data_IF_303290986970
#
_entry.id   IF_303290986970
#
_cell.length_a   1.000
_cell.length_b   1.000
_cell.length_c   1.000
_cell.angle_alpha   90.00
_cell.angle_beta   90.00
_cell.angle_gamma   90.00
#
_symmetry.space_group_name_H-M   'P 1'
#
loop_
_entity.id
_entity.type
_entity.pdbx_description
1 polymer ?
#
# COMPACT_ATOMS: atom_id res chain seq x y z
N UNK A 1 -11.00 11.64 -5.13
CA UNK A 1 -9.98 11.42 -4.91
C UNK A 1 -8.94 10.60 -5.84
N UNK A 2 -7.41 11.04 -5.96
CA UNK A 2 -6.80 10.22 -6.54
C UNK A 2 -5.70 9.40 -6.16
N UNK A 3 -5.46 8.16 -5.98
CA UNK A 3 -4.32 8.15 -4.70
C UNK A 3 -2.89 7.42 -5.86
N UNK A 4 -2.07 7.73 -5.49
CA UNK A 4 -0.79 7.36 -6.69
C UNK A 4 -0.33 6.33 -5.92
N UNK A 5 -0.31 4.89 -5.56
CA UNK A 5 0.38 4.06 -4.88
C UNK A 5 2.08 3.61 -5.78
N UNK A 6 3.07 4.01 -5.31
CA UNK A 6 4.30 3.29 -5.91
C UNK A 6 4.72 1.76 -5.22
N UNK A 7 4.63 1.20 -6.12
CA UNK A 7 5.53 -0.13 -6.10
C UNK A 7 7.00 -0.03 -5.90
N UNK A 8 7.56 -0.86 -5.17
CA UNK A 8 9.24 -0.53 -4.98
C UNK A 8 9.92 -1.92 -4.71
N UNK A 9 10.69 -2.46 -4.77
CA UNK A 9 11.56 -3.93 -4.82
C UNK A 9 10.86 -4.63 -5.21
N UNK A 10 10.71 -6.24 -4.73
CA UNK A 10 9.68 -7.02 -5.07
C UNK A 10 8.68 -6.71 -5.67
N UNK A 11 7.98 -5.98 -5.18
CA UNK A 11 6.56 -5.50 -5.81
C UNK A 11 6.38 -4.72 -6.85
N UNK A 12 7.34 -3.81 -7.13
CA UNK A 12 7.42 -3.77 -8.36
C UNK A 12 7.34 -4.38 -9.75
N UNK A 13 8.05 -5.66 -9.17
CA UNK A 13 8.53 -6.92 -10.45
C UNK A 13 7.14 -7.41 -10.42
N UNK A 14 6.29 -7.93 -8.80
CA UNK A 14 5.04 -8.26 -9.36
C UNK A 14 3.70 -7.71 -9.54
N UNK A 15 3.44 -5.93 -9.77
CA UNK A 15 2.79 -5.83 -10.27
C UNK A 15 2.90 -5.02 -11.51
N UNK A 16 4.55 -5.34 -12.27
CA UNK A 16 4.35 -5.32 -13.14
C UNK A 16 4.57 -3.46 -14.28
N UNK A 17 4.42 -2.77 -12.89
CA UNK A 17 4.45 -1.27 -12.76
C UNK A 17 5.05 -0.83 -11.49
N UNK A 18 5.48 0.44 -11.77
CA UNK A 18 6.29 0.96 -11.14
C UNK A 18 5.72 2.12 -9.95
N UNK A 19 4.12 2.88 -10.26
CA UNK A 19 3.90 3.51 -10.04
C UNK A 19 2.28 3.53 -10.66
N UNK A 20 1.11 3.47 -9.60
CA UNK A 20 0.15 3.44 -10.12
C UNK A 20 -1.24 4.45 -9.30
N UNK A 21 -2.13 4.88 -10.11
CA UNK A 21 -3.27 5.71 -9.85
C UNK A 21 -4.37 5.51 -10.03
N UNK A 22 -5.46 5.27 -8.48
CA UNK A 22 -6.38 4.33 -7.74
C UNK A 22 -7.81 6.17 -8.01
N UNK A 23 -8.45 6.11 -8.38
CA UNK A 23 -9.64 7.24 -7.93
C UNK A 23 -10.58 6.76 -7.16
N UNK A 24 -10.70 7.00 -6.05
CA UNK A 24 -11.86 6.84 -5.38
C UNK A 24 -13.07 7.71 -5.11
N UNK A 25 -14.12 7.61 -4.71
CA UNK A 25 -14.99 8.50 -4.70
C UNK A 25 -14.75 9.17 -3.32
N UNK A 26 -14.22 7.59 -1.93
CA UNK A 26 -14.22 8.35 -0.53
C UNK A 26 -12.72 7.86 -0.06
N UNK A 27 -12.62 8.70 0.74
CA UNK A 27 -11.44 7.94 1.29
C UNK A 27 -11.13 6.68 1.78
N UNK A 28 -10.78 6.03 1.21
CA UNK A 28 -10.18 4.64 1.79
C UNK A 28 -9.46 4.64 2.84
N UNK A 29 -9.76 3.43 3.64
CA UNK A 29 -8.64 3.42 4.48
C UNK A 29 -7.82 2.03 3.59
N UNK A 30 -6.79 1.88 4.43
CA UNK A 30 -5.24 1.51 3.80
C UNK A 30 -5.99 -0.29 3.46
N UNK A 31 -6.06 -0.68 4.47
CA UNK A 31 -7.04 -1.74 4.55
C UNK A 31 -7.51 -1.82 2.97
N UNK A 32 -8.79 -1.23 2.95
CA UNK A 32 -9.67 -1.37 1.49
C UNK A 32 -8.38 -0.76 0.26
N UNK A 33 -7.68 0.11 0.13
CA UNK A 33 -6.55 0.08 -0.75
C UNK A 33 -5.78 -0.87 -1.10
N UNK A 34 -5.35 -1.85 0.15
CA UNK A 34 -4.89 -2.99 0.34
C UNK A 34 -5.23 -4.31 -0.51
N UNK A 35 -6.62 -4.36 -0.12
CA UNK A 35 -8.06 -5.49 -0.64
C UNK A 35 -8.07 -5.08 -2.26
N UNK A 36 -8.30 -3.98 -2.64
CA UNK A 36 -8.39 -3.72 -4.01
C UNK A 36 -7.00 -3.90 -5.06
N UNK A 37 -6.32 -3.38 -4.13
CA UNK A 37 -4.89 -4.15 -5.35
C UNK A 37 -4.48 -5.56 -5.04
N UNK A 38 -5.38 -6.39 -3.85
CA UNK A 38 -5.22 -8.08 -3.98
C UNK A 38 -6.56 -8.05 -5.34
N UNK A 39 -7.03 -7.51 -5.04
CA UNK A 39 -8.16 -8.35 -6.37
C UNK A 39 -7.83 -8.24 -7.72
N UNK A 40 -6.99 -7.01 -7.62
CA UNK A 40 -6.22 -6.97 -9.33
C UNK A 40 -4.65 -7.24 -9.29
N UNK A 41 -4.09 -7.79 -8.32
CA UNK A 41 -2.93 -8.30 -8.88
C UNK A 41 -3.16 -10.15 -8.56
N UNK A 42 -4.08 -10.22 -7.93
CA UNK A 42 -4.22 -11.58 -7.07
C UNK A 42 -3.35 -11.77 -5.79
N UNK A 43 -3.56 -13.30 -5.68
CA UNK A 43 -3.17 -13.61 -4.11
C UNK A 43 -1.64 -14.08 -3.80
N UNK A 44 -0.96 -13.57 -5.05
CA UNK A 44 0.67 -13.18 -5.14
C UNK A 44 1.33 -12.27 -4.10
N UNK A 45 0.46 -10.79 -4.38
CA UNK A 45 0.10 -9.84 -3.94
C UNK A 45 0.29 -9.76 -2.87
N UNK A 46 -0.86 -10.42 -2.41
CA UNK A 46 -1.56 -10.60 -0.83
C UNK A 46 -0.58 -11.30 0.16
N UNK A 47 0.17 -12.42 -0.63
CA UNK A 47 1.28 -13.53 -0.06
C UNK A 47 2.40 -12.52 0.69
N UNK A 48 2.64 -11.31 -0.20
CA UNK A 48 4.14 -10.53 0.12
C UNK A 48 3.15 -9.56 0.85
N UNK A 49 2.26 -8.77 0.74
CA UNK A 49 1.85 -8.00 1.53
C UNK A 49 1.58 -8.58 3.23
N UNK A 50 0.93 -9.80 3.68
CA UNK A 50 -0.03 -9.81 4.70
C UNK A 50 0.88 -11.02 5.09
N UNK A 51 0.77 -11.38 6.12
CA UNK A 51 1.70 -12.36 7.04
C UNK A 51 0.50 -14.14 6.82
N UNK A 52 -0.33 -13.49 6.99
CA UNK A 52 -1.67 -14.84 7.45
C UNK A 52 -2.61 -14.26 6.32
N UNK A 53 -3.70 -15.52 5.51
CA UNK A 53 -4.78 -15.38 5.12
C UNK A 53 -6.23 -14.92 6.00
N UNK A 54 -6.00 -15.61 7.17
CA UNK A 54 -6.86 -15.47 8.46
C UNK A 54 -6.81 -14.25 8.88
N UNK A 55 -7.81 -13.46 9.16
CA UNK A 55 -8.51 -12.76 10.00
C UNK A 55 -7.65 -12.86 11.80
N UNK A 56 -6.92 -11.63 12.11
CA UNK A 56 -6.51 -10.42 11.75
C UNK A 56 -5.36 -10.71 10.67
N UNK A 57 -5.70 -9.72 9.48
CA UNK A 57 -4.86 -9.95 8.28
C UNK A 57 -3.48 -9.19 8.61
N UNK A 58 -2.09 -9.69 9.06
CA UNK A 58 -1.52 -9.29 9.68
C UNK A 58 -0.54 -8.40 8.33
N UNK A 59 0.47 -7.56 8.74
CA UNK A 59 0.99 -6.93 7.51
C UNK A 59 2.48 -8.35 7.84
N UNK A 60 3.27 -8.40 6.63
CA UNK A 60 4.31 -8.97 6.59
C UNK A 60 5.39 -7.88 7.61
N UNK A 61 6.20 -8.36 8.07
CA UNK A 61 7.35 -7.86 9.46
C UNK A 61 8.10 -7.10 8.55
N UNK A 62 8.49 -7.43 7.32
CA UNK A 62 9.85 -6.81 6.96
C UNK A 62 8.93 -5.60 5.90
N UNK A 63 7.63 -5.69 5.68
CA UNK A 63 6.90 -4.74 4.80
C UNK A 63 6.61 -3.40 5.35
N UNK A 64 7.52 -2.36 4.79
CA UNK A 64 7.46 -1.11 5.21
C UNK A 64 6.37 -0.19 4.48
N UNK A 65 5.12 0.41 5.07
CA UNK A 65 4.36 0.99 4.15
C UNK A 65 4.42 2.74 4.58
N UNK A 66 4.60 3.48 3.59
CA UNK A 66 4.33 4.54 4.01
C UNK A 66 3.81 5.45 3.09
N UNK A 67 2.70 6.56 3.97
CA UNK A 67 1.79 6.95 3.67
C UNK A 67 2.05 8.92 3.57
N UNK A 68 2.55 9.23 2.27
CA UNK A 68 2.61 10.62 2.33
C UNK A 68 4.45 10.81 3.52
N UNK A 69 5.18 9.93 3.46
CA UNK A 69 5.97 9.55 3.83
C UNK A 69 6.38 9.21 5.30
N UNK A 70 5.50 9.14 5.70
CA UNK A 70 4.67 8.79 7.56
C UNK A 70 4.85 7.02 7.24
N UNK A 71 5.74 6.57 7.90
CA UNK A 71 5.61 5.17 8.32
C UNK A 71 4.03 4.87 8.94
N UNK A 72 3.45 3.76 8.29
CA UNK A 72 2.21 2.94 9.05
C UNK A 72 2.41 1.99 9.35
N UNK A 73 1.78 2.05 10.78
CA UNK A 73 2.12 0.89 11.64
C UNK A 73 0.75 0.21 11.60
N UNK A 74 0.64 -1.29 11.91
CA UNK A 74 -0.93 -2.13 12.12
C UNK A 74 -2.34 -1.23 12.34
N UNK A 75 -2.04 -0.24 13.49
CA UNK A 75 -3.01 0.18 13.76
C UNK A 75 -3.80 1.03 12.85
N UNK A 76 -2.97 2.09 11.94
CA UNK A 76 -3.31 2.89 10.99
C UNK A 76 -3.70 2.04 9.35
N UNK A 77 -3.85 0.83 9.53
CA UNK A 77 -4.16 0.07 8.39
C UNK A 77 -6.01 0.08 8.20
N UNK A 78 -6.20 0.40 9.41
CA UNK A 78 -7.87 0.47 9.83
C UNK A 78 -8.39 1.71 9.81
N UNK A 79 -7.14 2.95 9.79
CA UNK A 79 -7.34 4.78 9.99
C UNK A 79 -8.04 5.26 8.21
N UNK A 80 -8.94 6.16 8.21
CA UNK A 80 -8.89 6.36 6.76
C UNK A 80 -7.70 7.32 6.42
N UNK A 81 -7.32 7.06 5.01
CA UNK A 81 -6.10 7.37 4.62
C UNK A 81 -6.51 9.42 4.73
N UNK A 82 -5.08 9.60 4.99
CA UNK A 82 -5.43 11.51 5.00
C UNK A 82 -5.79 12.00 3.45
N UNK A 83 -6.04 12.76 3.47
CA UNK A 83 -6.81 13.68 2.79
C UNK A 83 -5.15 14.05 2.00
N UNK A 84 -4.95 14.01 0.60
CA UNK A 84 -3.35 14.43 -0.17
C UNK A 84 -3.20 15.90 0.65
N UNK A 85 -1.85 16.25 0.50
CA UNK A 85 -1.58 17.08 1.00
C UNK A 85 -1.73 18.40 -0.36
N UNK A 86 -2.61 19.50 -0.03
CA UNK A 86 -2.69 20.73 -0.76
C UNK A 86 -1.34 21.15 -1.85
N UNK A 87 -0.22 20.34 -1.30
CA UNK A 87 0.92 21.14 -2.32
C UNK A 87 1.48 20.13 -3.37
N UNK A 88 0.31 19.36 -3.36
CA UNK A 88 0.85 17.95 -4.73
C UNK A 88 -0.10 18.21 -5.73
N UNK A 89 0.15 19.00 -7.45
CA UNK A 89 -0.77 19.27 -7.72
C UNK A 89 -1.75 17.90 -8.24
N UNK A 90 -1.79 16.92 -8.30
CA UNK A 90 -2.19 15.36 -8.38
C UNK A 90 -3.06 14.98 -6.98
N UNK A 91 -2.76 15.28 -5.45
CA UNK A 91 -3.20 15.01 -5.20
C UNK A 91 -3.12 13.47 -4.37
N UNK A 92 -1.72 13.29 -4.79
CA UNK A 92 -1.42 11.58 -4.46
C UNK A 92 -0.90 11.33 -3.63
N UNK A 93 -1.06 10.08 -3.18
CA UNK A 93 -0.91 9.52 -1.63
C UNK A 93 0.34 8.35 -1.85
N UNK A 94 1.40 8.38 -1.75
CA UNK A 94 2.73 7.69 -2.02
C UNK A 94 2.56 6.44 -1.09
N UNK A 95 2.37 5.49 -1.66
CA UNK A 95 2.49 4.24 -0.62
C UNK A 95 3.64 3.25 -1.00
N UNK A 96 4.59 3.16 -0.33
CA UNK A 96 5.92 2.68 -0.63
C UNK A 96 5.39 1.21 -0.09
N UNK A 97 5.79 0.09 -0.83
CA UNK A 97 5.90 -1.15 -0.27
C UNK A 97 7.51 -1.70 -0.12
N UNK A 98 8.49 -1.86 0.83
CA UNK A 98 9.33 -2.40 0.85
C UNK A 98 9.64 -3.85 1.64
N UNK A 99 10.41 -4.48 1.15
CA UNK A 99 10.58 -5.81 1.49
C UNK A 99 11.68 -5.49 2.39
N UNK A 100 11.90 -5.79 3.42
CA UNK A 100 13.17 -5.31 4.36
C UNK A 100 14.29 -6.54 3.87
N UNK A 101 14.79 -5.79 3.34
CA UNK A 101 15.96 -6.64 3.17
C UNK A 101 17.27 -7.63 4.11
N UNK A 102 17.07 -8.98 3.84
CA UNK A 102 17.96 -10.07 4.31
C UNK A 102 18.52 -10.15 3.47
N UNK A 103 19.96 -9.86 4.06
CA UNK A 103 21.05 -9.97 2.99
C UNK A 103 22.07 -8.56 2.45
N UNK A 104 22.91 -8.78 2.96
CA UNK A 104 24.63 -7.93 2.55
C UNK A 104 25.55 -9.26 2.38
#
# INVERSE_FOLDING_TARGET
>A
MDLKVSFMGVIAGLTGEKERTFSFEEPPTLRGLLDTLEARYGETFAKRIYRSATQPRLLQLCLRIFVDGNLVDHQALDEPLPPPPADRPNGEILVYLLPASTGG
#
